data_IF_448528345154
#
_entry.id   IF_448528345154
#
_cell.length_a   1.000
_cell.length_b   1.000
_cell.length_c   1.000
_cell.angle_alpha   90.00
_cell.angle_beta   90.00
_cell.angle_gamma   90.00
#
_symmetry.space_group_name_H-M   'P 1'
#
loop_
_entity.id
_entity.type
_entity.pdbx_description
1 polymer ?
#
# COMPACT_ATOMS: atom_id res chain seq x y z
N UNK A 1 16.77 -4.40 2.32
CA UNK A 1 15.58 -3.99 2.62
C UNK A 1 15.90 -4.87 4.56
N UNK A 2 15.31 -4.38 5.55
CA UNK A 2 15.56 -5.84 6.63
C UNK A 2 14.87 -6.70 6.42
N UNK A 3 15.75 -7.92 7.01
CA UNK A 3 15.00 -9.29 6.89
C UNK A 3 14.03 -9.48 8.01
N UNK A 4 14.07 -8.43 8.57
CA UNK A 4 12.58 -8.64 10.13
C UNK A 4 11.69 -7.42 9.38
N UNK A 5 11.52 -6.75 8.26
CA UNK A 5 11.18 -6.27 7.10
C UNK A 5 10.11 -7.20 6.43
N UNK A 6 10.80 -7.67 5.69
CA UNK A 6 10.12 -9.01 4.89
C UNK A 6 9.50 -9.75 5.57
N UNK A 7 10.06 -10.47 6.62
CA UNK A 7 9.43 -11.08 7.47
C UNK A 7 8.17 -10.61 8.17
N UNK A 8 8.03 -9.46 8.75
CA UNK A 8 6.52 -9.07 9.19
C UNK A 8 5.67 -8.58 8.23
N UNK A 9 6.09 -8.30 6.65
CA UNK A 9 5.66 -8.49 5.26
C UNK A 9 4.44 -9.52 5.16
N UNK A 10 5.96 -10.85 5.53
CA UNK A 10 4.99 -11.98 4.68
C UNK A 10 4.13 -12.81 5.99
N UNK A 11 3.96 -12.18 7.33
CA UNK A 11 3.20 -12.31 8.54
C UNK A 11 1.65 -11.85 8.27
N UNK A 12 1.98 -10.29 7.56
CA UNK A 12 0.78 -9.40 7.32
C UNK A 12 -0.36 -10.15 6.14
N UNK A 13 0.85 -10.55 5.04
CA UNK A 13 0.20 -11.28 3.73
C UNK A 13 -0.64 -12.54 4.31
N UNK A 14 -0.80 -13.41 4.98
CA UNK A 14 -0.82 -14.63 5.14
C UNK A 14 -1.77 -14.37 6.56
N UNK A 15 -3.30 -14.19 6.27
CA UNK A 15 -3.98 -13.80 7.09
C UNK A 15 -4.37 -15.17 8.12
N UNK A 16 -4.04 -16.66 8.18
CA UNK A 16 -3.73 -17.88 8.15
C UNK A 16 -2.85 -18.14 8.93
N UNK A 17 -1.98 -17.45 9.55
CA UNK A 17 -0.46 -17.44 10.14
C UNK A 17 -1.27 -17.74 11.51
N UNK A 18 -1.49 -18.92 11.92
CA UNK A 18 -2.11 -19.88 13.12
C UNK A 18 -1.14 -20.62 13.03
N UNK A 19 0.13 -20.51 12.83
CA UNK A 19 0.91 -21.35 13.82
C UNK A 19 1.54 -20.52 14.97
N UNK A 20 0.85 -21.60 15.78
CA UNK A 20 0.99 -21.59 17.01
C UNK A 20 2.64 -21.15 18.01
N UNK A 21 2.48 -20.44 18.91
CA UNK A 21 3.80 -19.77 19.59
C UNK A 21 5.01 -19.97 19.55
N UNK A 22 5.22 -21.26 18.80
CA UNK A 22 6.41 -22.40 19.07
C UNK A 22 6.73 -22.05 17.22
N UNK A 23 5.72 -22.28 16.56
CA UNK A 23 6.48 -22.00 15.41
C UNK A 23 6.62 -20.18 14.55
N UNK A 24 5.86 -19.62 15.57
CA UNK A 24 6.10 -18.09 15.62
C UNK A 24 8.06 -17.97 15.83
N UNK A 25 8.05 -18.39 16.94
CA UNK A 25 9.25 -18.00 17.87
C UNK A 25 10.55 -18.70 16.76
N UNK A 26 10.16 -20.14 15.99
CA UNK A 26 11.05 -21.08 15.03
C UNK A 26 11.19 -19.93 13.68
N UNK A 27 10.45 -19.51 13.37
CA UNK A 27 10.52 -18.88 12.25
C UNK A 27 11.29 -17.30 12.33
N UNK A 28 10.66 -16.21 13.83
CA UNK A 28 11.82 -15.51 13.72
C UNK A 28 12.93 -15.50 14.12
N UNK A 29 13.40 -16.73 14.50
CA UNK A 29 14.93 -17.51 14.95
C UNK A 29 15.79 -17.55 13.60
N UNK A 30 14.89 -18.53 12.54
CA UNK A 30 15.47 -18.72 11.11
C UNK A 30 16.00 -17.56 10.41
N UNK A 31 15.24 -16.22 10.89
CA UNK A 31 15.39 -15.28 10.35
C UNK A 31 16.72 -14.73 10.52
N UNK A 32 17.59 -14.27 9.56
CA UNK A 32 18.85 -13.62 9.55
C UNK A 32 18.77 -12.30 10.01
N UNK A 33 18.57 -11.73 11.91
CA UNK A 33 18.05 -10.73 11.67
C UNK A 33 19.30 -10.15 13.33
N UNK A 34 19.35 -9.43 13.76
CA UNK A 34 20.03 -9.15 15.06
C UNK A 34 19.57 -9.03 16.17
N UNK A 35 20.44 -9.63 17.43
CA UNK A 35 19.60 -10.09 18.46
C UNK A 35 18.74 -9.24 19.30
N UNK A 36 19.16 -7.63 18.46
CA UNK A 36 18.08 -6.99 19.36
C UNK A 36 17.27 -7.29 18.51
N UNK A 37 16.91 -7.04 17.49
CA UNK A 37 15.74 -7.14 15.98
C UNK A 37 14.75 -8.73 16.76
N UNK A 38 15.73 -9.58 17.08
CA UNK A 38 15.03 -11.07 17.39
C UNK A 38 14.21 -10.56 18.68
N UNK A 39 14.70 -10.25 19.53
CA UNK A 39 14.59 -9.95 21.41
C UNK A 39 12.86 -9.28 21.42
N UNK A 40 13.19 -8.15 20.35
CA UNK A 40 12.27 -6.58 20.04
C UNK A 40 10.97 -7.59 19.68
N UNK A 41 10.79 -8.45 18.71
CA UNK A 41 9.89 -9.39 17.38
C UNK A 41 9.04 -10.32 18.68
N UNK A 42 10.14 -10.98 19.90
CA UNK A 42 10.01 -12.30 20.59
C UNK A 42 9.00 -11.33 22.14
N UNK A 43 9.36 -10.48 22.24
CA UNK A 43 8.53 -9.46 23.35
C UNK A 43 7.15 -8.62 22.50
N UNK A 44 7.08 -8.80 21.19
CA UNK A 44 6.33 -7.96 20.69
C UNK A 44 6.62 -6.23 21.40
N UNK A 45 7.56 -5.58 20.94
CA UNK A 45 7.85 -4.74 21.41
C UNK A 45 8.26 -3.70 19.98
N UNK A 46 6.86 -3.47 19.92
CA UNK A 46 6.76 -2.26 18.96
C UNK A 46 7.56 -1.23 18.44
N UNK A 47 7.56 -0.44 19.57
CA UNK A 47 8.51 0.76 19.67
C UNK A 47 9.35 0.71 19.55
N UNK A 48 10.45 -0.30 20.29
CA UNK A 48 11.62 -0.66 20.06
C UNK A 48 12.56 -1.12 18.33
N UNK A 49 11.25 -1.89 18.35
CA UNK A 49 11.40 -2.97 17.08
C UNK A 49 11.23 -1.88 15.84
N UNK A 50 10.71 -0.63 15.76
CA UNK A 50 10.83 0.15 15.22
C UNK A 50 11.82 1.24 15.30
N UNK A 51 12.64 1.47 15.98
CA UNK A 51 13.55 2.34 16.64
C UNK A 51 14.97 1.60 15.63
N UNK A 52 14.81 0.46 15.71
CA UNK A 52 16.00 -0.45 15.48
C UNK A 52 15.67 -0.76 13.61
N UNK A 53 14.76 -0.64 13.12
CA UNK A 53 14.61 -0.56 11.95
C UNK A 53 14.41 1.07 11.34
N UNK A 54 14.75 1.75 12.16
CA UNK A 54 14.75 3.29 11.93
C UNK A 54 13.93 3.61 11.22
N UNK A 55 12.44 3.30 12.13
CA UNK A 55 11.24 3.70 11.39
C UNK A 55 10.67 5.08 12.26
N UNK A 56 9.72 5.93 11.87
CA UNK A 56 9.17 6.46 12.60
C UNK A 56 7.92 6.06 13.61
N UNK A 57 7.05 5.98 14.83
CA UNK A 57 5.93 5.75 15.19
C UNK A 57 5.13 6.47 15.01
N UNK A 58 5.91 7.93 15.15
CA UNK A 58 4.47 9.47 15.05
C UNK A 58 4.78 10.02 14.03
N UNK A 59 3.81 9.97 12.93
CA UNK A 59 3.57 10.31 12.11
C UNK A 59 2.25 11.33 12.12
N UNK A 60 2.26 12.37 11.87
CA UNK A 60 1.02 13.02 12.11
C UNK A 60 0.49 13.96 10.73
N UNK A 61 -0.21 13.67 10.04
CA UNK A 61 -0.81 14.43 9.11
C UNK A 61 -2.04 15.13 9.51
N UNK A 62 -1.53 16.28 9.50
CA UNK A 62 -2.32 17.16 10.44
C UNK A 62 -3.23 18.06 9.21
N UNK A 63 -4.53 18.02 8.74
CA UNK A 63 -4.91 18.79 7.39
C UNK A 63 -5.79 19.97 8.37
N UNK A 64 -4.90 20.99 8.62
CA UNK A 64 -5.47 22.14 9.10
C UNK A 64 -6.62 22.86 8.17
N UNK A 65 -8.31 22.91 8.68
CA UNK A 65 -8.99 24.11 7.74
C UNK A 65 -8.74 25.71 7.87
N UNK A 66 -8.52 26.35 6.89
CA UNK A 66 -8.36 28.07 7.24
C UNK A 66 -9.25 28.00 8.16
N UNK A 67 -9.12 28.68 8.80
CA UNK A 67 -9.97 29.89 9.80
C UNK A 67 -10.62 31.02 8.88
N UNK A 68 -11.46 30.39 8.58
CA UNK A 68 -12.62 31.26 7.95
C UNK A 68 -12.47 32.66 7.10
N UNK A 69 -11.16 32.48 6.84
CA UNK A 69 -11.19 33.43 5.68
C UNK A 69 -10.95 33.25 4.62
N UNK A 70 -11.54 34.49 3.37
CA UNK A 70 -11.95 34.06 2.16
C UNK A 70 -11.26 33.09 1.56
N UNK A 71 -12.23 32.04 1.11
CA UNK A 71 -11.41 31.28 0.83
C UNK A 71 -10.74 31.83 -1.07
N UNK A 72 -9.35 31.93 -1.21
CA UNK A 72 -8.76 32.20 -2.54
C UNK A 72 -9.14 31.68 -3.39
N UNK A 73 -10.31 32.48 -4.15
CA UNK A 73 -10.55 31.48 -5.33
C UNK A 73 -9.85 30.63 -6.43
N UNK A 74 -10.76 29.04 -6.25
CA UNK A 74 -9.94 27.62 -7.14
C UNK A 74 -9.19 28.50 -8.22
N UNK A 75 -8.03 28.37 -8.26
CA UNK A 75 -7.05 28.58 -9.53
C UNK A 75 -7.53 28.25 -10.44
N UNK A 76 -8.29 28.92 -11.30
CA UNK A 76 -9.00 28.84 -13.06
C UNK A 76 -7.57 27.30 -13.54
N UNK A 77 -7.94 26.03 -13.36
CA UNK A 77 -7.43 24.95 -14.27
C UNK A 77 -7.29 25.72 -15.82
N UNK A 78 -6.24 25.70 -16.32
CA UNK A 78 -6.15 26.04 -18.11
C UNK A 78 -7.33 24.84 -18.38
N UNK A 79 -9.02 24.74 -19.46
CA UNK A 79 -9.91 24.43 -19.69
C UNK A 79 -8.75 23.57 -20.98
N UNK A 80 -8.49 22.11 -20.64
CA UNK A 80 -8.07 21.27 -21.76
C UNK A 80 -9.35 20.60 -22.45
N UNK A 81 -10.47 21.18 -23.08
CA UNK A 81 -11.51 21.20 -23.63
C UNK A 81 -11.02 20.75 -25.56
N UNK A 82 -10.25 19.39 -25.21
CA UNK A 82 -9.89 19.31 -26.62
C UNK A 82 -10.92 17.60 -26.55
N UNK A 83 -11.51 17.93 -28.18
CA UNK A 83 -12.54 16.82 -28.05
C UNK A 83 -12.04 15.37 -28.42
N UNK A 84 -12.20 14.75 -26.75
CA UNK A 84 -12.06 13.44 -27.28
C UNK A 84 -12.73 12.73 -28.08
N UNK A 85 -12.92 12.59 -29.16
CA UNK A 85 -13.76 11.40 -30.22
C UNK A 85 -14.01 10.38 -29.88
N UNK A 86 -15.10 9.67 -29.80
CA UNK A 86 -15.50 8.48 -28.96
C UNK A 86 -15.56 7.27 -30.03
N UNK A 87 -14.81 7.42 -31.34
CA UNK A 87 -15.00 6.39 -32.23
C UNK A 87 -13.25 6.10 -32.17
N UNK A 88 -12.42 6.12 -31.45
CA UNK A 88 -10.87 5.43 -31.98
C UNK A 88 -11.18 4.53 -30.42
N UNK A 89 -12.06 3.40 -30.97
CA UNK A 89 -11.61 1.96 -30.36
C UNK A 89 -10.69 1.30 -31.28
N UNK A 90 -9.80 0.64 -31.00
CA UNK A 90 -9.25 -0.29 -31.98
C UNK A 90 -9.70 -1.28 -32.35
N UNK A 91 -9.85 -1.53 -33.95
CA UNK A 91 -10.46 -1.90 -34.90
C UNK A 91 -9.68 -3.60 -34.73
N UNK A 92 -10.54 -4.52 -33.67
CA UNK A 92 -10.00 -5.85 -33.81
C UNK A 92 -10.95 -6.56 -34.93
N UNK A 93 -10.38 -6.76 -36.06
CA UNK A 93 -10.67 -7.37 -37.16
C UNK A 93 -11.64 -9.08 -36.70
N UNK A 94 -12.77 -8.92 -37.48
CA UNK A 94 -13.05 -10.43 -38.12
C UNK A 94 -14.35 -10.63 -37.70
N UNK A 95 -15.47 -10.60 -39.00
CA UNK A 95 -16.69 -11.81 -38.55
C UNK A 95 -17.87 -11.18 -37.70
N UNK A 96 -19.10 -11.09 -38.43
CA UNK A 96 -19.92 -12.02 -38.81
C UNK A 96 -21.01 -10.83 -39.50
N UNK A 97 -21.51 -11.06 -40.81
CA UNK A 97 -22.66 -10.63 -41.48
C UNK A 97 -22.91 -11.78 -41.47
N UNK A 98 -25.26 -11.86 -41.26
CA UNK A 98 -25.54 -11.23 -42.15
C UNK A 98 -27.14 -10.86 -42.17
N UNK A 99 -27.39 -10.28 -42.68
CA UNK A 99 -28.69 -9.75 -43.51
C UNK A 99 -29.79 -9.85 -42.79
N UNK A 100 -30.29 -8.75 -42.79
CA UNK A 100 -32.14 -8.59 -42.10
C UNK A 100 -32.95 -9.84 -43.48
N UNK A 101 -33.93 -10.11 -43.07
CA UNK A 101 -35.32 -9.37 -43.67
C UNK A 101 -36.62 -8.85 -43.06
N UNK A 102 -37.24 -7.31 -43.54
CA UNK A 102 -38.34 -7.60 -42.78
C UNK A 102 -39.71 -8.57 -43.92
#
# INVERSE_FOLDING_TARGET
MSNAIAFLESLGREPHFDAGLDRLVSAIAATDTSEAERSAMLEGDVLKLAELLGGSSEIYCMVIAPDGGETEAPLESPDDDGPVDPDSAPDRDGRDSPAAPA
#
